data_IF_981758305543
#
_entry.id   IF_981758305543
#
_cell.length_a   1.000
_cell.length_b   1.000
_cell.length_c   1.000
_cell.angle_alpha   90.00
_cell.angle_beta   90.00
_cell.angle_gamma   90.00
#
_symmetry.space_group_name_H-M   'P 1'
#
loop_
_entity.id
_entity.type
_entity.pdbx_description
1 polymer ?
2 non-polymer ?
3 water ?
#
# COMPACT_ATOMS: atom_id res chain seq x y z
N UNK A 1 -7.21 15.90 -7.75
CA UNK A 1 -8.04 14.67 -7.86
C UNK A 1 -7.37 13.45 -7.23
N UNK A 2 -6.99 13.57 -5.96
CA UNK A 2 -6.35 12.46 -5.25
C UNK A 2 -7.15 11.16 -5.40
N UNK A 3 -6.57 10.04 -4.96
CA UNK A 3 -7.22 8.74 -5.03
C UNK A 3 -7.24 8.26 -6.50
N UNK A 4 -6.52 7.17 -6.74
CA UNK A 4 -6.40 6.59 -8.07
C UNK A 4 -7.11 5.23 -8.16
N UNK A 5 -7.51 4.81 -9.38
CA UNK A 5 -8.20 3.52 -9.55
C UNK A 5 -7.26 2.31 -9.46
N UNK A 6 -7.76 1.24 -8.86
CA UNK A 6 -7.00 0.00 -8.69
C UNK A 6 -6.91 -0.84 -9.96
N UNK A 7 -5.73 -1.42 -10.21
CA UNK A 7 -5.45 -2.26 -11.38
C UNK A 7 -6.46 -3.38 -11.61
N UNK A 8 -7.34 -3.60 -10.64
CA UNK A 8 -8.33 -4.67 -10.76
C UNK A 8 -9.74 -4.13 -10.98
N UNK A 9 -9.82 -2.88 -11.39
CA UNK A 9 -11.10 -2.22 -11.63
C UNK A 9 -11.99 -2.97 -12.63
N UNK A 10 -11.46 -3.27 -13.81
CA UNK A 10 -12.24 -3.96 -14.84
C UNK A 10 -12.94 -5.22 -14.37
N UNK A 11 -12.43 -5.87 -13.33
CA UNK A 11 -13.08 -7.09 -12.85
C UNK A 11 -14.47 -6.78 -12.31
N UNK A 12 -15.47 -7.57 -12.71
CA UNK A 12 -16.86 -7.39 -12.27
C UNK A 12 -17.08 -7.68 -10.79
N UNK A 13 -16.30 -8.62 -10.25
CA UNK A 13 -16.42 -9.03 -8.84
C UNK A 13 -15.40 -8.37 -7.91
N UNK A 14 -14.89 -7.21 -8.29
CA UNK A 14 -13.93 -6.49 -7.46
C UNK A 14 -14.63 -5.30 -6.80
N UNK A 15 -14.69 -5.34 -5.47
CA UNK A 15 -15.36 -4.30 -4.69
C UNK A 15 -14.48 -3.17 -4.16
N UNK A 16 -13.18 -3.29 -4.32
CA UNK A 16 -12.31 -2.24 -3.84
C UNK A 16 -12.11 -2.28 -2.34
N UNK A 17 -11.71 -1.15 -1.77
CA UNK A 17 -11.43 -1.07 -0.35
C UNK A 17 -12.67 -1.07 0.55
N UNK A 18 -13.25 -2.23 0.80
CA UNK A 18 -14.40 -2.33 1.69
C UNK A 18 -14.03 -3.13 2.92
N UNK A 19 -15.00 -3.40 3.79
CA UNK A 19 -14.72 -4.15 5.00
C UNK A 19 -15.18 -5.58 4.85
N UNK A 20 -14.66 -6.46 5.69
CA UNK A 20 -15.09 -7.84 5.64
C UNK A 20 -16.60 -7.84 5.71
N UNK A 21 -17.14 -7.05 6.62
CA UNK A 21 -18.58 -6.95 6.83
C UNK A 21 -19.35 -6.68 5.54
N UNK A 22 -19.14 -5.50 4.94
CA UNK A 22 -19.84 -5.16 3.71
C UNK A 22 -19.69 -6.28 2.67
N UNK A 23 -18.51 -6.91 2.65
CA UNK A 23 -18.25 -8.00 1.71
C UNK A 23 -19.02 -9.22 2.13
N UNK A 24 -19.06 -9.50 3.43
CA UNK A 24 -19.80 -10.64 3.92
C UNK A 24 -21.28 -10.44 3.62
N UNK A 25 -21.73 -9.20 3.56
CA UNK A 25 -23.13 -8.94 3.26
C UNK A 25 -23.42 -9.16 1.78
N UNK A 26 -22.62 -8.52 0.92
CA UNK A 26 -22.80 -8.67 -0.52
C UNK A 26 -22.96 -10.13 -0.92
N UNK A 27 -22.25 -11.01 -0.23
CA UNK A 27 -22.29 -12.45 -0.50
C UNK A 27 -23.55 -13.06 0.12
N UNK A 28 -24.03 -12.43 1.19
CA UNK A 28 -25.24 -12.89 1.86
C UNK A 28 -26.45 -12.59 0.99
N UNK A 29 -26.38 -11.47 0.27
CA UNK A 29 -27.46 -11.07 -0.62
C UNK A 29 -27.17 -11.58 -2.03
N UNK A 30 -26.48 -12.71 -2.12
CA UNK A 30 -26.13 -13.27 -3.41
C UNK A 30 -26.36 -14.77 -3.51
N UNK A 31 -26.92 -15.36 -2.48
CA UNK A 31 -27.20 -16.79 -2.54
C UNK A 31 -26.56 -17.61 -1.44
N UNK A 32 -25.26 -17.47 -1.24
CA UNK A 32 -24.56 -18.21 -0.20
C UNK A 32 -24.27 -19.67 -0.53
N UNK A 33 -24.19 -20.00 -1.81
CA UNK A 33 -23.91 -21.36 -2.21
C UNK A 33 -22.40 -21.56 -2.29
N UNK A 34 -21.94 -22.80 -2.18
CA UNK A 34 -20.52 -23.09 -2.28
C UNK A 34 -19.95 -22.53 -3.58
N UNK A 35 -18.78 -21.90 -3.50
CA UNK A 35 -18.15 -21.36 -4.70
C UNK A 35 -18.27 -19.87 -4.97
N UNK A 36 -19.40 -19.28 -4.59
CA UNK A 36 -19.63 -17.85 -4.78
C UNK A 36 -18.43 -17.13 -4.18
N UNK A 37 -18.03 -15.99 -4.77
CA UNK A 37 -16.86 -15.27 -4.25
C UNK A 37 -16.77 -13.86 -4.82
N UNK A 38 -15.91 -13.05 -4.20
CA UNK A 38 -15.64 -11.70 -4.64
C UNK A 38 -14.21 -11.32 -4.31
N UNK A 39 -13.77 -10.18 -4.83
CA UNK A 39 -12.43 -9.73 -4.60
C UNK A 39 -12.43 -8.30 -4.08
N UNK A 40 -11.65 -8.06 -3.05
CA UNK A 40 -11.55 -6.74 -2.46
C UNK A 40 -10.11 -6.35 -2.18
N UNK A 41 -9.90 -5.06 -1.99
CA UNK A 41 -8.58 -4.53 -1.72
C UNK A 41 -8.22 -4.88 -0.28
N UNK A 42 -6.97 -5.24 -0.05
CA UNK A 42 -6.52 -5.58 1.30
C UNK A 42 -6.35 -4.32 2.12
N UNK A 43 -6.94 -4.33 3.31
CA UNK A 43 -6.92 -3.20 4.23
C UNK A 43 -5.59 -3.00 4.97
N UNK A 44 -4.60 -3.84 4.70
CA UNK A 44 -3.31 -3.71 5.37
C UNK A 44 -2.11 -3.62 4.44
N UNK A 45 -2.06 -4.53 3.46
CA UNK A 45 -0.93 -4.58 2.55
C UNK A 45 -1.15 -3.81 1.26
N UNK A 46 -0.45 -2.69 1.11
CA UNK A 46 -0.57 -1.88 -0.09
C UNK A 46 -0.37 -2.75 -1.33
N UNK A 47 -1.28 -2.63 -2.29
CA UNK A 47 -1.20 -3.42 -3.51
C UNK A 47 -1.83 -4.77 -3.28
N UNK A 48 -2.32 -5.00 -2.07
CA UNK A 48 -2.90 -6.28 -1.75
C UNK A 48 -4.39 -6.47 -1.98
N UNK A 49 -4.80 -7.73 -1.91
CA UNK A 49 -6.18 -8.09 -2.10
C UNK A 49 -6.58 -9.15 -1.08
N UNK A 50 -7.87 -9.47 -1.09
CA UNK A 50 -8.43 -10.47 -0.22
C UNK A 50 -9.53 -11.21 -0.98
N UNK A 51 -9.40 -12.53 -1.01
CA UNK A 51 -10.37 -13.38 -1.69
C UNK A 51 -11.40 -13.85 -0.69
N UNK A 52 -12.63 -13.40 -0.86
CA UNK A 52 -13.71 -13.79 0.02
C UNK A 52 -14.63 -14.79 -0.68
N UNK A 53 -14.62 -16.04 -0.24
CA UNK A 53 -15.49 -17.04 -0.85
C UNK A 53 -16.35 -17.73 0.20
N UNK A 54 -17.46 -18.29 -0.25
CA UNK A 54 -18.38 -19.00 0.62
C UNK A 54 -18.38 -20.49 0.34
N UNK A 55 -18.43 -21.29 1.40
CA UNK A 55 -18.45 -22.75 1.29
C UNK A 55 -19.08 -23.32 2.56
N UNK A 56 -20.14 -24.10 2.40
CA UNK A 56 -20.88 -24.68 3.51
C UNK A 56 -21.67 -23.61 4.23
N UNK A 57 -21.94 -22.51 3.54
CA UNK A 57 -22.67 -21.38 4.14
C UNK A 57 -21.75 -20.58 5.06
N UNK A 58 -20.50 -21.00 5.15
CA UNK A 58 -19.52 -20.32 6.00
C UNK A 58 -18.67 -19.39 5.16
N UNK A 59 -18.26 -18.26 5.72
CA UNK A 59 -17.45 -17.31 4.97
C UNK A 59 -15.94 -17.55 5.15
N UNK A 60 -15.21 -17.41 4.04
CA UNK A 60 -13.77 -17.60 4.01
C UNK A 60 -13.04 -16.39 3.40
N UNK A 61 -12.03 -15.90 4.10
CA UNK A 61 -11.27 -14.74 3.65
C UNK A 61 -9.78 -15.03 3.52
N UNK A 62 -9.29 -15.07 2.29
CA UNK A 62 -7.87 -15.34 2.06
C UNK A 62 -7.13 -14.12 1.55
N UNK A 63 -6.25 -13.56 2.38
CA UNK A 63 -5.50 -12.37 1.95
C UNK A 63 -4.59 -12.71 0.77
N UNK A 64 -4.44 -11.76 -0.15
CA UNK A 64 -3.61 -11.94 -1.32
C UNK A 64 -2.46 -10.96 -1.18
N UNK A 65 -1.24 -11.48 -1.05
CA UNK A 65 -0.10 -10.60 -0.92
C UNK A 65 0.49 -10.21 -2.27
N UNK A 66 0.78 -8.93 -2.41
CA UNK A 66 1.37 -8.39 -3.61
C UNK A 66 2.89 -8.48 -3.34
N UNK A 67 3.55 -9.44 -3.96
CA UNK A 67 4.99 -9.66 -3.81
C UNK A 67 5.81 -8.57 -4.50
N UNK A 68 7.05 -8.41 -4.07
CA UNK A 68 7.94 -7.40 -4.65
C UNK A 68 8.11 -7.49 -6.15
N UNK A 69 8.00 -8.68 -6.72
CA UNK A 69 8.16 -8.80 -8.18
C UNK A 69 6.87 -8.61 -8.97
N UNK A 70 5.82 -8.17 -8.28
CA UNK A 70 4.56 -7.92 -8.95
C UNK A 70 3.52 -9.02 -9.01
N UNK A 71 3.84 -10.22 -8.53
CA UNK A 71 2.88 -11.31 -8.55
C UNK A 71 2.04 -11.32 -7.28
N UNK A 72 0.94 -12.06 -7.31
CA UNK A 72 0.03 -12.11 -6.18
C UNK A 72 -0.16 -13.51 -5.65
N UNK A 73 -0.32 -13.63 -4.34
CA UNK A 73 -0.49 -14.94 -3.77
C UNK A 73 -1.08 -14.98 -2.40
N UNK A 74 -1.78 -16.07 -2.14
CA UNK A 74 -2.36 -16.36 -0.83
C UNK A 74 -1.12 -16.92 -0.13
N UNK A 75 -0.99 -16.69 1.16
CA UNK A 75 0.16 -17.21 1.92
C UNK A 75 0.29 -18.70 1.64
N UNK A 76 1.47 -19.13 1.21
CA UNK A 76 1.67 -20.54 0.92
C UNK A 76 1.08 -20.99 -0.41
N UNK A 77 0.52 -20.06 -1.18
CA UNK A 77 -0.07 -20.41 -2.46
C UNK A 77 0.89 -20.09 -3.58
N UNK A 78 0.52 -20.44 -4.81
CA UNK A 78 1.35 -20.18 -5.98
C UNK A 78 1.23 -18.72 -6.40
N UNK A 79 2.23 -18.23 -7.12
CA UNK A 79 2.20 -16.84 -7.58
C UNK A 79 1.46 -16.72 -8.92
N UNK A 80 0.80 -15.57 -9.11
CA UNK A 80 0.05 -15.27 -10.33
C UNK A 80 0.47 -13.86 -10.74
N UNK A 81 0.32 -13.54 -12.01
CA UNK A 81 0.73 -12.22 -12.48
C UNK A 81 -0.27 -11.13 -12.15
N UNK A 82 -1.50 -11.51 -11.81
CA UNK A 82 -2.51 -10.53 -11.47
C UNK A 82 -3.70 -11.19 -10.80
N UNK A 83 -4.62 -10.38 -10.24
CA UNK A 83 -5.80 -10.94 -9.57
C UNK A 83 -6.74 -11.74 -10.51
N UNK A 84 -6.86 -11.28 -11.75
CA UNK A 84 -7.71 -11.98 -12.71
C UNK A 84 -7.20 -13.38 -12.86
N UNK A 85 -5.89 -13.50 -13.11
CA UNK A 85 -5.24 -14.79 -13.28
C UNK A 85 -5.40 -15.64 -12.02
N UNK A 86 -5.26 -15.02 -10.86
CA UNK A 86 -5.42 -15.76 -9.61
C UNK A 86 -6.86 -16.31 -9.53
N UNK A 87 -7.85 -15.48 -9.82
CA UNK A 87 -9.22 -15.95 -9.78
C UNK A 87 -9.46 -17.03 -10.83
N UNK A 88 -8.92 -16.83 -12.04
CA UNK A 88 -9.06 -17.84 -13.10
C UNK A 88 -8.41 -19.15 -12.66
N UNK A 89 -7.28 -19.07 -11.99
CA UNK A 89 -6.63 -20.29 -11.55
C UNK A 89 -7.51 -21.08 -10.56
N UNK A 90 -7.92 -20.43 -9.48
CA UNK A 90 -8.73 -21.12 -8.49
C UNK A 90 -10.09 -21.59 -9.00
N UNK A 91 -10.59 -20.95 -10.04
CA UNK A 91 -11.86 -21.34 -10.63
C UNK A 91 -11.73 -22.76 -11.14
N UNK A 92 -10.55 -23.11 -11.66
CA UNK A 92 -10.33 -24.45 -12.20
C UNK A 92 -9.49 -25.36 -11.30
N UNK A 93 -9.11 -24.90 -10.11
CA UNK A 93 -8.32 -25.71 -9.20
C UNK A 93 -8.26 -25.09 -7.79
N UNK A 94 -8.86 -25.79 -6.81
CA UNK A 94 -8.93 -25.37 -5.40
C UNK A 94 -7.55 -25.21 -4.73
N UNK A 95 -6.57 -25.94 -5.24
CA UNK A 95 -5.23 -25.91 -4.69
C UNK A 95 -5.15 -25.52 -3.22
N UNK A 96 -5.99 -26.14 -2.38
CA UNK A 96 -5.93 -25.82 -0.96
C UNK A 96 -7.12 -25.06 -0.39
N UNK A 97 -7.91 -24.43 -1.27
CA UNK A 97 -9.07 -23.68 -0.83
C UNK A 97 -10.16 -24.67 -0.45
N UNK A 98 -11.17 -24.23 0.30
CA UNK A 98 -12.26 -25.15 0.69
C UNK A 98 -12.90 -25.77 -0.56
N UNK A 99 -12.95 -25.00 -1.64
CA UNK A 99 -13.50 -25.47 -2.91
C UNK A 99 -13.14 -24.50 -4.02
N UNK A 100 -13.18 -24.96 -5.27
CA UNK A 100 -12.85 -24.11 -6.39
C UNK A 100 -13.78 -22.90 -6.40
N UNK A 101 -13.54 -21.97 -7.32
CA UNK A 101 -14.38 -20.80 -7.40
C UNK A 101 -15.45 -21.08 -8.45
N UNK A 102 -16.70 -20.90 -8.05
CA UNK A 102 -17.84 -21.16 -8.92
C UNK A 102 -18.81 -20.00 -8.87
N UNK A 103 -18.91 -19.24 -9.96
CA UNK A 103 -19.84 -18.12 -9.99
C UNK A 103 -19.36 -16.98 -9.10
N UNK A 104 -19.05 -15.83 -9.71
CA UNK A 104 -18.58 -14.68 -8.96
C UNK A 104 -19.76 -13.88 -8.43
N UNK A 105 -19.48 -13.01 -7.47
CA UNK A 105 -20.50 -12.15 -6.89
C UNK A 105 -20.31 -10.78 -7.49
N UNK A 106 -20.59 -10.65 -8.78
CA UNK A 106 -20.44 -9.38 -9.46
C UNK A 106 -21.08 -8.30 -8.60
N UNK A 107 -20.43 -7.14 -8.47
CA UNK A 107 -21.02 -6.09 -7.66
C UNK A 107 -22.33 -5.62 -8.27
N UNK A 108 -23.39 -5.61 -7.46
CA UNK A 108 -24.73 -5.19 -7.91
C UNK A 108 -24.67 -4.03 -8.89
N UNK A 109 -25.62 -4.04 -9.84
CA UNK A 109 -25.70 -3.02 -10.87
C UNK A 109 -25.60 -1.59 -10.33
N UNK A 110 -24.81 -0.77 -11.02
CA UNK A 110 -24.65 0.62 -10.63
C UNK A 110 -23.56 0.89 -9.61
N UNK A 111 -23.11 -0.17 -8.93
CA UNK A 111 -22.08 -0.02 -7.90
C UNK A 111 -20.67 -0.23 -8.46
N UNK A 112 -19.70 0.42 -7.82
CA UNK A 112 -18.31 0.31 -8.24
C UNK A 112 -17.36 0.29 -7.06
N UNK A 113 -16.13 -0.20 -7.27
CA UNK A 113 -15.12 -0.25 -6.20
C UNK A 113 -14.93 1.07 -5.47
N UNK A 114 -14.74 1.02 -4.15
CA UNK A 114 -14.55 2.24 -3.38
C UNK A 114 -13.09 2.46 -2.98
N UNK A 115 -12.60 3.70 -3.12
CA UNK A 115 -11.25 4.18 -2.82
C UNK A 115 -10.85 4.21 -1.35
N UNK A 116 -9.91 3.33 -0.99
CA UNK A 116 -9.45 3.31 0.39
C UNK A 116 -8.35 4.34 0.52
N UNK A 117 -7.57 4.24 1.60
CA UNK A 117 -6.48 5.18 1.80
C UNK A 117 -5.36 4.90 0.80
N UNK A 118 -5.10 3.62 0.55
CA UNK A 118 -4.04 3.24 -0.39
C UNK A 118 -4.21 3.84 -1.78
N UNK A 119 -5.46 4.14 -2.15
CA UNK A 119 -5.71 4.74 -3.45
C UNK A 119 -5.33 6.22 -3.42
N UNK A 120 -5.33 6.82 -2.23
CA UNK A 120 -4.96 8.22 -2.10
C UNK A 120 -3.45 8.31 -2.16
N UNK A 121 -2.80 7.36 -1.52
CA UNK A 121 -1.36 7.30 -1.47
C UNK A 121 -0.81 7.23 -2.89
N UNK A 122 -1.35 6.31 -3.68
CA UNK A 122 -0.88 6.13 -5.03
C UNK A 122 -0.99 7.40 -5.88
N UNK A 123 -2.12 8.09 -5.79
CA UNK A 123 -2.29 9.31 -6.56
C UNK A 123 -1.35 10.37 -6.04
N UNK A 124 -1.32 10.47 -4.71
CA UNK A 124 -0.49 11.45 -4.04
C UNK A 124 0.97 11.32 -4.42
N UNK A 125 1.54 10.13 -4.32
CA UNK A 125 2.95 10.01 -4.65
C UNK A 125 3.26 10.12 -6.13
N UNK A 126 2.32 9.72 -6.99
CA UNK A 126 2.53 9.86 -8.42
C UNK A 126 2.38 11.34 -8.74
N UNK A 127 1.36 11.96 -8.14
CA UNK A 127 1.11 13.38 -8.32
C UNK A 127 2.33 14.21 -7.93
N UNK A 128 2.85 13.93 -6.74
CA UNK A 128 4.01 14.64 -6.22
C UNK A 128 5.21 14.50 -7.15
N UNK A 129 5.57 13.27 -7.46
CA UNK A 129 6.70 12.99 -8.34
C UNK A 129 6.69 13.79 -9.65
N UNK A 130 5.58 13.74 -10.38
CA UNK A 130 5.46 14.47 -11.63
C UNK A 130 5.58 15.98 -11.40
N UNK A 131 4.63 16.53 -10.66
CA UNK A 131 4.61 17.95 -10.36
C UNK A 131 5.99 18.46 -9.94
N UNK A 132 6.72 17.62 -9.22
CA UNK A 132 8.06 17.96 -8.74
C UNK A 132 9.15 17.70 -9.78
N UNK A 133 8.91 16.73 -10.66
CA UNK A 133 9.89 16.37 -11.69
C UNK A 133 9.77 17.23 -12.95
N UNK A 134 8.55 17.60 -13.32
CA UNK A 134 8.34 18.39 -14.54
C UNK A 134 7.55 19.67 -14.35
N UNK A 135 7.21 19.98 -13.10
CA UNK A 135 6.47 21.20 -12.76
C UNK A 135 5.11 21.25 -13.44
N UNK A 136 4.59 20.10 -13.86
CA UNK A 136 3.29 20.08 -14.53
C UNK A 136 2.21 20.50 -13.55
N UNK A 137 1.11 21.02 -14.08
CA UNK A 137 0.02 21.47 -13.24
C UNK A 137 -1.31 21.47 -14.02
N UNK A 138 -2.41 21.69 -13.31
CA UNK A 138 -3.71 21.71 -13.95
C UNK A 138 -4.09 20.42 -14.66
N UNK A 139 -4.82 20.55 -15.77
CA UNK A 139 -5.25 19.41 -16.55
C UNK A 139 -4.04 18.65 -17.06
N UNK A 140 -3.01 19.39 -17.48
CA UNK A 140 -1.77 18.81 -17.98
C UNK A 140 -1.26 17.76 -16.98
N UNK A 141 -1.30 18.13 -15.70
CA UNK A 141 -0.85 17.28 -14.62
C UNK A 141 -1.73 16.01 -14.50
N UNK A 142 -3.03 16.20 -14.47
CA UNK A 142 -3.97 15.09 -14.35
C UNK A 142 -3.72 13.97 -15.38
N UNK A 143 -3.33 14.36 -16.59
CA UNK A 143 -3.06 13.39 -17.67
C UNK A 143 -1.76 12.60 -17.43
N UNK A 144 -0.68 13.33 -17.18
CA UNK A 144 0.62 12.73 -16.94
C UNK A 144 0.51 11.75 -15.77
N UNK A 145 -0.52 11.94 -14.96
CA UNK A 145 -0.74 11.08 -13.82
C UNK A 145 -1.17 9.72 -14.33
N UNK A 146 -2.20 9.73 -15.16
CA UNK A 146 -2.73 8.51 -15.75
C UNK A 146 -1.65 7.86 -16.62
N UNK A 147 -0.89 8.70 -17.33
CA UNK A 147 0.16 8.20 -18.22
C UNK A 147 1.45 7.76 -17.50
N UNK A 148 1.81 8.46 -16.44
CA UNK A 148 3.02 8.16 -15.68
C UNK A 148 2.79 7.22 -14.52
N UNK A 149 1.57 7.15 -14.01
CA UNK A 149 1.31 6.25 -12.89
C UNK A 149 2.11 4.96 -13.10
N UNK A 150 1.88 4.25 -14.21
CA UNK A 150 2.62 3.02 -14.46
C UNK A 150 4.15 3.13 -14.30
N UNK A 151 4.73 4.23 -14.78
CA UNK A 151 6.17 4.41 -14.65
C UNK A 151 6.53 4.83 -13.23
N UNK A 152 5.87 5.88 -12.76
CA UNK A 152 6.09 6.42 -11.43
C UNK A 152 6.08 5.27 -10.45
N UNK A 153 5.10 4.39 -10.59
CA UNK A 153 4.97 3.23 -9.72
C UNK A 153 6.25 2.40 -9.80
N UNK A 154 6.57 1.91 -11.00
CA UNK A 154 7.77 1.10 -11.24
C UNK A 154 9.00 1.81 -10.65
N UNK A 155 8.94 3.13 -10.65
CA UNK A 155 10.04 3.95 -10.14
C UNK A 155 10.04 4.10 -8.62
N UNK A 156 8.92 4.58 -8.07
CA UNK A 156 8.81 4.80 -6.63
C UNK A 156 8.79 3.55 -5.76
N UNK A 157 8.35 2.43 -6.31
CA UNK A 157 8.31 1.20 -5.53
C UNK A 157 9.57 0.39 -5.78
N UNK A 158 10.52 0.99 -6.48
CA UNK A 158 11.77 0.31 -6.82
C UNK A 158 13.07 1.06 -6.50
N UNK A 159 13.08 2.36 -6.75
CA UNK A 159 14.27 3.18 -6.51
C UNK A 159 14.95 2.95 -5.16
N UNK A 160 16.26 2.86 -5.17
CA UNK A 160 17.03 2.66 -3.94
C UNK A 160 16.77 3.91 -3.11
N UNK A 161 16.54 3.75 -1.82
CA UNK A 161 16.27 4.89 -0.95
C UNK A 161 17.50 5.75 -0.72
N UNK A 162 18.66 5.21 -1.07
CA UNK A 162 19.91 5.93 -0.91
C UNK A 162 19.89 7.24 -1.73
N UNK A 163 18.97 7.34 -2.70
CA UNK A 163 18.84 8.50 -3.57
C UNK A 163 17.76 9.48 -3.13
N UNK A 164 17.01 9.16 -2.10
CA UNK A 164 15.96 10.06 -1.67
C UNK A 164 16.55 11.13 -0.79
N UNK A 165 16.14 12.40 -1.00
CA UNK A 165 16.67 13.52 -0.22
C UNK A 165 16.59 13.31 1.29
N UNK A 166 15.52 12.69 1.75
CA UNK A 166 15.34 12.47 3.19
C UNK A 166 16.13 11.31 3.76
N UNK A 167 16.93 10.64 2.93
CA UNK A 167 17.72 9.52 3.43
C UNK A 167 19.16 9.90 3.71
N UNK A 168 19.59 9.70 4.94
CA UNK A 168 20.96 10.03 5.31
C UNK A 168 21.74 8.79 5.64
N UNK A 169 22.46 8.30 4.62
CA UNK A 169 23.26 7.08 4.70
C UNK A 169 23.96 6.76 6.01
N UNK A 170 24.48 7.76 6.70
CA UNK A 170 25.17 7.49 7.96
C UNK A 170 24.97 8.58 9.02
N UNK A 171 24.26 8.21 10.08
CA UNK A 171 23.97 9.12 11.18
C UNK A 171 23.51 8.35 12.41
N UNK A 172 24.02 8.71 13.57
CA UNK A 172 23.63 8.07 14.82
C UNK A 172 22.48 8.86 15.41
N UNK A 173 21.79 8.27 16.40
CA UNK A 173 20.67 8.95 17.04
C UNK A 173 21.07 10.38 17.34
N UNK A 174 22.22 10.55 17.97
CA UNK A 174 22.71 11.88 18.32
C UNK A 174 23.02 12.74 17.10
N UNK A 175 23.70 12.17 16.11
CA UNK A 175 24.01 12.90 14.90
C UNK A 175 22.72 13.43 14.29
N UNK A 176 21.75 12.52 14.18
CA UNK A 176 20.44 12.83 13.61
C UNK A 176 19.75 14.00 14.30
N UNK A 177 19.56 13.90 15.61
CA UNK A 177 18.91 14.97 16.37
C UNK A 177 19.52 16.33 16.08
N UNK A 178 20.83 16.44 16.25
CA UNK A 178 21.51 17.71 16.01
C UNK A 178 21.17 18.32 14.66
N UNK A 179 21.09 17.51 13.61
CA UNK A 179 20.78 18.03 12.29
C UNK A 179 19.35 18.56 12.21
N UNK A 180 18.41 17.85 12.85
CA UNK A 180 17.02 18.29 12.81
C UNK A 180 16.83 19.57 13.63
N UNK A 181 17.51 19.64 14.77
CA UNK A 181 17.41 20.82 15.64
C UNK A 181 18.02 22.05 14.99
N UNK A 182 19.06 21.84 14.20
CA UNK A 182 19.75 22.92 13.52
C UNK A 182 19.09 23.32 12.22
N UNK A 183 17.96 24.01 12.32
CA UNK A 183 17.25 24.43 11.12
C UNK A 183 15.98 25.22 11.44
N UNK A 184 14.93 24.99 10.66
CA UNK A 184 13.67 25.71 10.88
C UNK A 184 12.81 25.03 11.94
N UNK A 185 13.32 23.94 12.51
CA UNK A 185 12.63 23.18 13.57
C UNK A 185 11.11 23.23 13.48
N UNK A 186 10.58 22.92 12.31
CA UNK A 186 9.14 22.92 12.12
C UNK A 186 8.54 21.53 12.19
N UNK A 187 7.40 21.44 12.86
CA UNK A 187 6.68 20.20 13.00
C UNK A 187 6.68 19.42 11.68
N UNK A 188 7.10 18.15 11.73
CA UNK A 188 7.10 17.35 10.53
C UNK A 188 8.45 17.22 9.85
N UNK A 189 9.41 18.08 10.20
CA UNK A 189 10.75 18.03 9.63
C UNK A 189 11.24 16.62 9.97
N UNK A 190 11.72 15.90 8.97
CA UNK A 190 12.12 14.52 9.22
C UNK A 190 13.22 14.05 8.27
N UNK A 191 13.83 12.91 8.63
CA UNK A 191 14.87 12.27 7.83
C UNK A 191 14.87 10.77 8.12
N UNK A 192 15.54 9.99 7.27
CA UNK A 192 15.63 8.56 7.54
C UNK A 192 17.09 8.13 7.60
N UNK A 193 17.36 7.08 8.35
CA UNK A 193 18.72 6.60 8.50
C UNK A 193 18.75 5.11 8.87
N UNK A 194 19.86 4.44 8.55
CA UNK A 194 20.05 3.01 8.83
C UNK A 194 20.33 2.70 10.30
N UNK A 195 19.95 1.49 10.72
CA UNK A 195 20.21 1.06 12.08
C UNK A 195 21.21 -0.09 12.07
N UNK A 196 21.84 -0.34 13.21
CA UNK A 196 22.82 -1.41 13.33
C UNK A 196 22.25 -2.73 12.80
N UNK A 197 21.08 -3.11 13.29
CA UNK A 197 20.43 -4.34 12.86
C UNK A 197 20.20 -4.38 11.36
N UNK A 198 20.16 -5.59 10.83
CA UNK A 198 19.95 -5.81 9.42
C UNK A 198 18.47 -5.64 9.06
N UNK A 199 18.20 -4.76 8.10
CA UNK A 199 16.81 -4.55 7.68
C UNK A 199 15.99 -3.72 8.65
N UNK A 200 16.67 -2.82 9.33
CA UNK A 200 16.03 -1.93 10.29
C UNK A 200 16.57 -0.55 10.03
N UNK A 201 15.69 0.44 10.11
CA UNK A 201 16.08 1.81 9.89
C UNK A 201 15.38 2.65 10.94
N UNK A 202 15.74 3.92 11.00
CA UNK A 202 15.13 4.78 11.98
C UNK A 202 14.66 6.09 11.34
N UNK A 203 13.39 6.40 11.58
CA UNK A 203 12.77 7.62 11.11
C UNK A 203 12.97 8.60 12.24
N UNK A 204 13.47 9.79 11.94
CA UNK A 204 13.64 10.79 12.99
C UNK A 204 12.96 12.06 12.54
N UNK A 205 11.96 12.50 13.30
CA UNK A 205 11.23 13.71 12.96
C UNK A 205 11.15 14.64 14.15
N UNK A 206 10.81 15.91 13.90
CA UNK A 206 10.65 16.85 14.98
C UNK A 206 9.20 17.33 15.15
N UNK A 207 8.81 17.56 16.40
CA UNK A 207 7.48 18.05 16.70
C UNK A 207 7.55 18.78 18.02
N UNK A 208 7.06 20.01 18.05
CA UNK A 208 7.13 20.77 19.29
C UNK A 208 8.61 20.95 19.64
N UNK A 209 9.39 21.36 18.64
CA UNK A 209 10.83 21.59 18.79
C UNK A 209 11.53 20.48 19.58
N UNK A 210 11.01 19.27 19.49
CA UNK A 210 11.57 18.14 20.20
C UNK A 210 11.68 16.97 19.21
N UNK A 211 12.74 16.18 19.32
CA UNK A 211 12.93 15.06 18.39
C UNK A 211 12.45 13.70 18.86
N UNK A 212 11.84 12.99 17.91
CA UNK A 212 11.29 11.67 18.16
C UNK A 212 11.88 10.71 17.13
N UNK A 213 12.11 9.48 17.56
CA UNK A 213 12.69 8.47 16.68
C UNK A 213 11.79 7.26 16.56
N UNK A 214 11.57 6.81 15.35
CA UNK A 214 10.75 5.63 15.13
C UNK A 214 11.48 4.54 14.35
N UNK A 215 11.37 3.31 14.85
CA UNK A 215 11.99 2.14 14.24
C UNK A 215 11.22 1.63 13.02
N UNK A 216 11.92 1.35 11.93
CA UNK A 216 11.30 0.82 10.73
C UNK A 216 11.98 -0.52 10.46
N UNK A 217 11.20 -1.59 10.45
CA UNK A 217 11.78 -2.90 10.23
C UNK A 217 11.31 -3.56 8.95
N UNK A 218 12.15 -4.46 8.45
CA UNK A 218 11.85 -5.17 7.23
C UNK A 218 11.59 -6.65 7.55
N UNK A 219 10.40 -7.13 7.20
CA UNK A 219 10.03 -8.52 7.45
C UNK A 219 10.61 -9.50 6.41
N UNK A 220 10.48 -10.80 6.67
CA UNK A 220 10.97 -11.83 5.76
C UNK A 220 10.57 -11.55 4.32
N UNK A 221 9.33 -11.09 4.15
CA UNK A 221 8.79 -10.79 2.83
C UNK A 221 9.55 -9.67 2.12
N UNK A 222 10.29 -8.88 2.90
CA UNK A 222 11.06 -7.78 2.33
C UNK A 222 10.33 -6.45 2.34
N UNK A 223 9.34 -6.31 3.21
CA UNK A 223 8.59 -5.07 3.29
C UNK A 223 8.89 -4.36 4.61
N UNK A 224 8.79 -3.03 4.58
CA UNK A 224 9.10 -2.21 5.76
C UNK A 224 7.83 -1.77 6.50
N UNK A 225 8.01 -1.37 7.75
CA UNK A 225 6.89 -0.89 8.55
C UNK A 225 7.39 -0.38 9.88
N UNK A 226 6.55 0.40 10.55
CA UNK A 226 6.84 0.92 11.89
C UNK A 226 5.93 0.05 12.76
N UNK A 227 6.04 0.14 14.08
CA UNK A 227 5.21 -0.65 15.00
C UNK A 227 3.73 -0.82 14.63
N UNK A 228 3.06 0.28 14.28
CA UNK A 228 1.64 0.21 13.93
C UNK A 228 1.34 -0.96 13.01
N UNK A 229 2.30 -1.32 12.16
CA UNK A 229 2.11 -2.47 11.32
C UNK A 229 1.75 -2.37 9.85
N UNK A 230 1.58 -1.16 9.32
CA UNK A 230 1.26 -1.09 7.89
C UNK A 230 2.60 -1.39 7.18
N UNK A 231 2.55 -2.27 6.19
CA UNK A 231 3.74 -2.70 5.46
C UNK A 231 3.87 -2.16 4.04
N UNK A 232 5.12 -1.92 3.64
CA UNK A 232 5.40 -1.37 2.31
C UNK A 232 6.58 -1.95 1.57
N UNK A 233 6.53 -1.81 0.25
CA UNK A 233 7.59 -2.28 -0.62
C UNK A 233 8.84 -1.46 -0.30
N UNK A 234 8.68 -0.14 -0.34
CA UNK A 234 9.78 0.78 -0.14
C UNK A 234 9.59 1.86 0.93
N UNK A 235 10.72 2.40 1.40
CA UNK A 235 10.73 3.49 2.38
C UNK A 235 10.01 4.70 1.75
N UNK A 236 10.27 4.93 0.46
CA UNK A 236 9.61 6.04 -0.24
C UNK A 236 8.11 5.93 -0.02
N UNK A 237 7.55 4.78 -0.38
CA UNK A 237 6.13 4.53 -0.22
C UNK A 237 5.72 4.79 1.22
N UNK A 238 6.50 4.23 2.14
CA UNK A 238 6.24 4.39 3.57
C UNK A 238 6.26 5.87 4.00
N UNK A 239 7.24 6.62 3.51
CA UNK A 239 7.36 8.04 3.86
C UNK A 239 6.17 8.85 3.37
N UNK A 240 5.81 8.60 2.11
CA UNK A 240 4.73 9.27 1.42
C UNK A 240 3.40 8.91 2.07
N UNK A 241 3.33 7.77 2.73
CA UNK A 241 2.13 7.33 3.42
C UNK A 241 2.09 8.01 4.78
N UNK A 242 3.24 8.08 5.45
CA UNK A 242 3.28 8.72 6.75
C UNK A 242 3.02 10.21 6.64
N UNK A 243 3.05 10.74 5.42
CA UNK A 243 2.75 12.15 5.21
C UNK A 243 1.24 12.28 5.15
N UNK A 244 0.58 11.16 4.89
CA UNK A 244 -0.88 11.13 4.81
C UNK A 244 -1.52 10.77 6.15
N UNK A 245 -0.99 9.74 6.80
CA UNK A 245 -1.52 9.29 8.09
C UNK A 245 -0.42 9.12 9.12
N UNK A 246 -0.63 9.67 10.30
CA UNK A 246 0.35 9.59 11.37
C UNK A 246 0.48 8.19 11.97
N UNK A 247 -0.20 7.21 11.39
CA UNK A 247 -0.16 5.80 11.84
C UNK A 247 0.85 5.47 12.94
N UNK A 248 0.64 5.98 14.15
CA UNK A 248 1.56 5.69 15.22
C UNK A 248 2.50 6.85 15.57
N UNK A 249 2.75 7.73 14.60
CA UNK A 249 3.64 8.89 14.82
C UNK A 249 2.98 9.98 15.65
N UNK A 250 3.79 10.78 16.31
CA UNK A 250 3.25 11.89 17.09
C UNK A 250 2.64 12.92 16.15
N UNK A 251 3.13 12.95 14.92
CA UNK A 251 2.69 13.93 13.93
C UNK A 251 3.04 13.46 12.52
N UNK A 252 2.31 13.92 11.52
CA UNK A 252 2.59 13.53 10.14
C UNK A 252 3.84 14.14 9.53
N UNK A 253 4.49 13.37 8.68
CA UNK A 253 5.69 13.85 8.02
C UNK A 253 5.37 15.02 7.06
N UNK A 254 6.22 16.03 7.05
CA UNK A 254 6.01 17.20 6.20
C UNK A 254 7.25 17.49 5.32
N UNK A 255 8.15 18.34 5.81
CA UNK A 255 9.34 18.69 5.05
C UNK A 255 10.50 17.75 5.34
N UNK A 256 11.24 17.42 4.30
CA UNK A 256 12.41 16.55 4.40
C UNK A 256 13.64 17.38 4.77
N UNK A 257 14.42 16.86 5.69
CA UNK A 257 15.66 17.51 6.11
C UNK A 257 16.76 17.01 5.14
N UNK A 258 17.14 17.85 4.17
CA UNK A 258 18.13 17.61 3.12
C UNK A 258 19.36 16.72 3.35
N UNK A 259 19.58 15.88 2.35
CA UNK A 259 20.68 14.92 2.28
C UNK A 259 22.04 15.54 2.65
X LIG B 1 18.02 4.68 17.03
X LIG B 1 19.09 5.00 16.04
X LIG B 1 17.98 5.72 18.08
X LIG B 1 16.70 4.63 16.33
X LIG B 1 18.30 3.36 17.64
#
# INVERSE_FOLDING_TARGET
GSHMPDPAAHLPFFYGSISRAEAEEHLKLAGMADGLFLLRQCLRSLGGYVLSLVHDVRFHHFPIERQLNGTYAIAGGKAHCGPAELCEFYSRDPDGLPCNLRKPCNRPSGLEPQPGVFDCLRDAMVRDYVRQTWKLEGEALEQAIISQAPQVEKLIATTAHERMPWYHSSLTREEAERKLYSGAQTDGKFLLRPRKEQGTYALSLIYGKTVYHYLISQDKAGKYCIPEGTKFDTLWQLVEYLKLKADGLIYCLKEACPN
PO4 P O1 O2 O3 O4
#
